data_IF_390837625185
#
_entry.id   IF_390837625185
#
_cell.length_a   1.000
_cell.length_b   1.000
_cell.length_c   1.000
_cell.angle_alpha   90.00
_cell.angle_beta   90.00
_cell.angle_gamma   90.00
#
_symmetry.space_group_name_H-M   'P 1'
#
loop_
_entity.id
_entity.type
_entity.pdbx_description
1 polymer ?
#
# COMPACT_ATOMS: atom_id res chain seq x y z
N UNK A 1 7.10 -15.11 -0.53
CA UNK A 1 5.70 -13.97 -0.64
C UNK A 1 5.09 -13.95 -1.78
N UNK A 2 5.63 -13.65 -2.76
CA UNK A 2 5.00 -13.10 -3.84
C UNK A 2 4.25 -14.48 -4.44
N UNK A 3 4.70 -15.58 -4.22
CA UNK A 3 3.91 -16.88 -4.59
C UNK A 3 2.65 -17.40 -3.94
N UNK A 4 2.90 -17.13 -2.54
CA UNK A 4 2.09 -17.28 -2.17
C UNK A 4 0.53 -15.92 -1.67
N UNK A 5 0.63 -15.01 -2.53
CA UNK A 5 -0.57 -14.03 -2.39
C UNK A 5 -1.17 -14.66 -3.46
N UNK A 6 -2.23 -14.47 -3.03
CA UNK A 6 -3.41 -14.77 -4.01
C UNK A 6 -4.54 -14.05 -4.13
N UNK A 7 -5.13 -13.11 -5.23
CA UNK A 7 -6.47 -12.49 -5.19
C UNK A 7 -7.72 -13.38 -5.43
N UNK A 8 -8.59 -13.01 -4.81
CA UNK A 8 -10.10 -13.65 -4.87
C UNK A 8 -10.36 -13.45 -6.87
N UNK A 9 -11.11 -13.77 -6.74
CA UNK A 9 -11.69 -13.87 -8.24
C UNK A 9 -12.75 -12.17 -8.59
N UNK A 10 -12.89 -11.67 -7.18
CA UNK A 10 -13.57 -10.20 -6.74
C UNK A 10 -12.70 -9.70 -7.09
N UNK A 11 -11.78 -9.53 -6.04
CA UNK A 11 -10.36 -8.58 -6.24
C UNK A 11 -9.78 -8.11 -7.10
N UNK A 12 -9.77 -9.66 -8.02
CA UNK A 12 -9.06 -9.14 -9.60
C UNK A 12 -9.94 -8.71 -10.43
N UNK A 13 -11.41 -8.88 -10.25
CA UNK A 13 -12.54 -7.66 -11.23
C UNK A 13 -12.75 -6.55 -10.79
N UNK A 14 -12.45 -6.36 -9.44
CA UNK A 14 -12.18 -5.08 -9.00
C UNK A 14 -11.15 -4.10 -9.26
N UNK A 15 -9.91 -4.57 -9.83
CA UNK A 15 -8.96 -4.07 -10.04
C UNK A 15 -8.89 -3.92 -11.39
N UNK A 16 -9.04 -5.10 -12.35
CA UNK A 16 -9.51 -4.57 -13.64
C UNK A 16 -10.49 -3.94 -13.64
N UNK A 17 -11.43 -3.75 -13.07
CA UNK A 17 -12.81 -2.43 -13.01
C UNK A 17 -12.26 -1.67 -13.27
N UNK A 18 -10.44 -1.04 -12.91
CA UNK A 18 -10.17 0.80 -12.64
C UNK A 18 -10.47 1.36 -13.97
N UNK A 19 -10.53 2.13 -14.02
CA UNK A 19 -10.97 3.33 -14.89
C UNK A 19 -9.97 4.32 -15.16
N UNK A 20 -8.86 4.96 -13.90
CA UNK A 20 -8.11 5.88 -14.15
C UNK A 20 -6.70 5.15 -14.03
N UNK A 21 -6.02 6.32 -14.68
CA UNK A 21 -4.63 5.13 -14.48
C UNK A 21 -4.37 6.22 -13.47
N UNK A 22 -3.37 5.25 -12.74
CA UNK A 22 -2.76 5.44 -10.81
C UNK A 22 -1.05 5.20 -11.09
N UNK A 23 -0.26 5.67 -10.42
CA UNK A 23 0.79 5.57 -10.59
C UNK A 23 1.72 5.35 -8.46
N UNK A 24 2.03 3.89 -8.37
CA UNK A 24 2.81 3.80 -6.91
C UNK A 24 3.99 3.96 -7.09
N UNK A 25 4.76 5.07 -6.47
CA UNK A 25 5.96 4.86 -6.25
C UNK A 25 6.18 4.33 -4.39
N UNK A 26 6.71 3.39 -5.07
CA UNK A 26 6.68 2.49 -3.35
C UNK A 26 8.38 2.79 -3.18
N UNK A 27 8.93 3.44 -2.10
CA UNK A 27 10.21 3.48 -1.48
C UNK A 27 10.60 2.32 -0.77
N UNK A 28 11.33 1.47 -0.47
CA UNK A 28 11.32 0.27 0.12
C UNK A 28 13.30 -0.01 0.22
N UNK A 29 13.57 -1.33 0.62
CA UNK A 29 15.01 -1.76 0.72
C UNK A 29 14.51 -3.26 0.85
N UNK A 30 15.63 -3.97 0.45
CA UNK A 30 15.86 -5.46 0.02
C UNK A 30 16.07 -6.04 1.47
N UNK A 31 16.81 -5.38 1.96
CA UNK A 31 16.89 -5.93 3.64
C UNK A 31 16.07 -5.65 4.72
N UNK A 32 15.09 -5.36 4.18
CA UNK A 32 13.37 -4.98 5.13
C UNK A 32 13.12 -5.83 5.41
N UNK A 33 12.19 -6.01 6.39
CA UNK A 33 11.95 -7.96 6.63
C UNK A 33 10.02 -7.17 6.20
N UNK A 34 9.86 -6.21 6.47
CA UNK A 34 8.22 -5.59 6.21
C UNK A 34 8.24 -5.45 4.68
N UNK A 35 9.22 -4.89 3.95
CA UNK A 35 9.36 -4.76 2.83
C UNK A 35 9.16 -6.06 1.80
N UNK A 36 10.08 -7.17 2.58
CA UNK A 36 10.21 -8.22 2.26
C UNK A 36 8.66 -8.88 2.26
N UNK A 37 8.08 -8.72 3.00
CA UNK A 37 6.39 -8.91 3.55
C UNK A 37 5.56 -8.74 2.60
N UNK A 38 5.76 -7.35 2.30
CA UNK A 38 4.32 -6.62 1.74
C UNK A 38 4.64 -5.63 0.60
N UNK A 39 5.77 -6.04 0.19
CA UNK A 39 6.21 -5.71 -1.68
C UNK A 39 6.01 -6.46 -2.51
N UNK A 40 5.88 -7.46 -2.10
CA UNK A 40 5.46 -8.86 -3.33
C UNK A 40 3.31 -8.19 -3.59
N UNK A 41 3.06 -8.13 -2.08
CA UNK A 41 1.59 -7.88 -2.32
C UNK A 41 1.60 -6.54 -3.16
N UNK A 42 1.77 -5.24 -3.17
CA UNK A 42 2.17 -4.58 -4.43
C UNK A 42 2.13 -4.73 -5.29
N UNK A 43 2.90 -5.79 -5.63
CA UNK A 43 3.48 -6.21 -7.12
C UNK A 43 2.15 -7.03 -7.99
N UNK A 44 1.22 -7.90 -6.68
CA UNK A 44 0.66 -8.48 -7.20
C UNK A 44 -0.88 -7.87 -7.45
N UNK A 45 -0.89 -6.94 -6.54
CA UNK A 45 -1.91 -5.94 -6.73
C UNK A 45 -1.56 -5.19 -8.18
N UNK A 46 -0.51 -4.60 -8.70
CA UNK A 46 -0.56 -3.64 -9.70
C UNK A 46 -0.47 -4.78 -11.01
N UNK A 47 0.01 -5.97 -11.02
CA UNK A 47 0.02 -6.65 -12.16
C UNK A 47 -1.39 -7.66 -12.44
N UNK A 48 -2.15 -6.85 -11.42
CA UNK A 48 -4.09 -7.90 -11.90
C UNK A 48 -4.64 -6.38 -12.59
N UNK A 49 -4.23 -5.43 -12.73
CA UNK A 49 -4.60 -4.26 -12.87
C UNK A 49 -3.66 -3.31 -14.31
N UNK A 50 -4.40 -3.08 -15.19
CA UNK A 50 -3.34 -2.44 -16.37
C UNK A 50 -3.44 -0.76 -16.10
N UNK A 51 -4.24 -0.81 -15.33
CA UNK A 51 -4.27 0.61 -14.85
C UNK A 51 -3.15 1.64 -13.83
N UNK A 52 -2.69 0.04 -13.23
CA UNK A 52 -1.48 0.51 -12.03
C UNK A 52 -0.30 -0.06 -12.87
N UNK A 53 0.63 2.02 -12.63
CA UNK A 53 2.17 1.64 -12.95
C UNK A 53 2.72 1.72 -11.38
N UNK A 54 3.42 0.81 -11.18
CA UNK A 54 4.09 0.29 -9.76
C UNK A 54 6.06 0.70 -10.06
N UNK A 55 6.75 1.87 -9.19
CA UNK A 55 7.81 1.60 -9.58
C UNK A 55 8.61 1.76 -8.22
N UNK A 56 9.67 0.59 -7.38
CA UNK A 56 10.08 0.41 -6.42
C UNK A 56 11.40 1.22 -6.40
N UNK A 57 11.35 2.47 -5.28
CA UNK A 57 12.81 3.04 -4.81
C UNK A 57 13.68 2.67 -3.89
N UNK A 58 15.05 2.47 -4.06
CA UNK A 58 15.86 1.77 -2.88
C UNK A 58 16.23 3.38 -1.75
N UNK A 59 15.25 2.78 -0.82
CA UNK A 59 15.52 4.22 0.66
C UNK A 59 16.92 4.44 0.80
N UNK A 60 17.97 3.88 0.47
CA UNK A 60 19.33 4.84 0.71
C UNK A 60 19.90 4.65 -0.17
N UNK A 61 19.47 4.65 -2.16
CA UNK A 61 19.73 5.50 -2.73
C UNK A 61 19.35 6.65 -2.99
N UNK A 62 18.57 7.10 -2.77
CA UNK A 62 17.68 7.88 -2.75
C UNK A 62 17.06 9.11 -1.28
N UNK A 63 18.06 9.82 -0.87
CA UNK A 63 18.63 10.16 0.50
C UNK A 63 16.93 11.44 0.38
N UNK A 64 17.02 12.15 -0.67
CA UNK A 64 15.67 13.76 -0.95
C UNK A 64 14.52 12.64 -0.58
N UNK A 65 14.49 11.74 -1.32
CA UNK A 65 12.97 11.14 -1.01
C UNK A 65 12.78 10.42 0.17
N UNK A 66 13.80 10.08 0.83
CA UNK A 66 13.81 9.44 1.96
C UNK A 66 13.51 10.10 3.32
N UNK A 67 13.62 11.38 3.03
CA UNK A 67 13.71 12.94 4.05
C UNK A 67 12.43 13.45 4.05
N UNK A 68 11.96 13.48 2.24
CA UNK A 68 10.51 13.47 2.66
C UNK A 68 8.70 12.75 2.88
N UNK A 69 9.86 11.41 2.88
CA UNK A 69 8.50 10.94 3.45
C UNK A 69 8.79 10.33 4.85
N UNK A 70 9.94 10.59 5.62
CA UNK A 70 9.87 10.43 6.73
C UNK A 70 8.92 10.62 7.60
N UNK A 71 8.74 9.75 8.83
CA UNK A 71 7.34 9.68 9.28
C UNK A 71 8.24 9.36 10.65
N UNK A 72 7.27 10.24 12.13
CA UNK A 72 7.17 10.04 13.31
C UNK A 72 9.04 10.34 13.52
N UNK A 73 9.73 11.05 12.85
CA UNK A 73 10.96 11.31 12.48
C UNK A 73 11.99 9.96 12.09
N UNK A 74 11.25 9.13 11.67
CA UNK A 74 12.08 7.66 11.02
C UNK A 74 11.85 7.74 9.60
N UNK A 75 13.12 6.99 8.83
CA UNK A 75 12.95 6.70 7.38
C UNK A 75 12.16 5.37 7.20
N UNK A 76 11.29 5.16 7.77
CA UNK A 76 9.92 3.70 7.51
C UNK A 76 9.81 3.61 6.37
N UNK A 77 9.95 2.36 6.51
CA UNK A 77 9.79 1.55 4.99
C UNK A 77 8.68 0.15 4.98
N UNK A 78 7.93 -0.39 3.91
CA UNK A 78 7.46 0.41 2.69
C UNK A 78 6.93 1.31 2.74
N UNK A 79 7.15 3.01 2.42
CA UNK A 79 6.20 3.35 2.13
C UNK A 79 5.90 3.98 0.83
N UNK A 80 4.38 3.89 0.99
CA UNK A 80 3.77 4.13 -0.67
C UNK A 80 3.45 5.40 -1.21
N UNK A 81 3.46 6.30 -2.10
CA UNK A 81 3.01 7.53 -2.73
C UNK A 81 2.21 7.18 -3.67
N UNK A 82 1.22 7.32 -3.92
CA UNK A 82 -0.04 7.41 -4.89
C UNK A 82 -0.09 8.71 -5.73
N UNK A 83 -0.07 8.28 -7.25
CA UNK A 83 0.42 9.60 -8.09
C UNK A 83 -0.84 9.46 -8.58
N UNK A 84 -1.57 10.38 -9.79
CA UNK A 84 -2.40 10.31 -10.32
C UNK A 84 -1.42 10.10 -12.20
N UNK A 85 -2.31 10.09 -13.12
CA UNK A 85 -1.82 9.93 -14.29
C UNK A 85 -0.98 10.96 -14.85
N UNK A 86 -0.64 12.38 -14.08
CA UNK A 86 -0.32 13.41 -14.53
C UNK A 86 0.81 13.91 -13.32
N UNK A 87 1.29 12.53 -12.56
CA UNK A 87 2.13 12.85 -11.50
C UNK A 87 1.48 13.77 -10.07
N UNK A 88 0.58 14.05 -9.85
CA UNK A 88 0.63 14.60 -9.01
C UNK A 88 0.07 13.53 -7.92
N UNK A 89 0.67 13.96 -6.74
CA UNK A 89 0.45 13.27 -5.39
C UNK A 89 -1.63 13.33 -5.18
N UNK A 90 -1.51 12.27 -4.24
CA UNK A 90 -2.98 12.01 -4.10
C UNK A 90 -3.36 11.38 -3.11
N UNK A 91 -1.94 10.83 -2.26
CA UNK A 91 -2.27 9.73 -0.98
C UNK A 91 -1.13 9.50 -0.75
N UNK A 92 -0.46 9.32 0.70
CA UNK A 92 0.63 8.60 1.10
C UNK A 92 0.10 7.27 2.21
N UNK A 93 0.67 6.27 1.79
CA UNK A 93 0.12 5.09 3.21
C UNK A 93 1.59 4.21 3.50
N UNK A 94 1.97 3.79 4.84
CA UNK A 94 2.91 2.73 4.99
C UNK A 94 3.07 3.09 6.58
N UNK A 95 3.84 2.70 7.16
CA UNK A 95 4.79 1.74 6.85
C UNK A 95 4.54 0.12 7.02
N UNK A 96 3.25 -0.07 7.68
CA UNK A 96 2.40 -1.22 8.14
C UNK A 96 1.85 -1.50 7.61
N UNK A 97 0.33 -2.43 6.88
CA UNK A 97 -1.08 -2.04 7.49
C UNK A 97 -1.49 -2.45 9.05
N UNK A 98 -2.87 -2.43 9.01
CA UNK A 98 -3.10 -2.21 10.51
C UNK A 98 -3.44 -3.78 11.04
N UNK A 99 -3.38 -5.06 10.49
CA UNK A 99 -3.34 -6.36 10.71
C UNK A 99 -1.42 -6.69 10.94
N UNK A 100 -0.57 -5.94 10.69
CA UNK A 100 0.95 -6.34 11.24
C UNK A 100 1.19 -5.72 12.37
N UNK A 101 0.54 -4.29 12.44
CA UNK A 101 0.74 -3.54 13.80
C UNK A 101 -0.44 -4.31 15.04
N UNK A 102 -1.77 -4.97 14.75
CA UNK A 102 -2.33 -5.91 16.03
C UNK A 102 -1.62 -7.27 15.87
N UNK A 103 -0.81 -7.82 14.86
CA UNK A 103 0.55 -8.96 15.61
C UNK A 103 1.43 -8.40 16.20
N UNK A 104 2.10 -7.33 15.69
CA UNK A 104 3.22 -6.89 16.62
C UNK A 104 3.19 -6.28 18.04
N UNK A 105 1.82 -6.05 18.43
CA UNK A 105 1.33 -5.03 19.58
C UNK A 105 0.97 -6.25 20.36
N UNK A 106 0.11 -7.76 20.25
CA UNK A 106 0.24 -8.83 20.71
C UNK A 106 1.06 -9.39 21.23
N UNK A 107 1.96 -9.51 20.10
CA UNK A 107 3.70 -10.20 21.11
C UNK A 107 4.36 -9.34 21.60
N UNK A 108 4.26 -8.01 21.35
CA UNK A 108 5.44 -6.90 22.16
C UNK A 108 4.56 -6.19 23.31
N UNK A 109 3.45 -5.99 23.51
CA UNK A 109 2.89 -5.33 24.38
C UNK A 109 2.00 -6.32 25.63
N UNK A 110 2.00 -8.02 25.09
CA UNK A 110 1.35 -8.98 25.59
C UNK A 110 0.30 -8.34 26.39
N UNK A 111 -0.58 -9.21 27.21
CA UNK A 111 -1.78 -9.19 27.96
C UNK A 111 -1.81 -8.34 28.90
N UNK A 112 -0.51 -8.12 29.91
CA UNK A 112 -0.52 -7.06 30.66
C UNK A 112 -0.48 -5.29 30.30
N UNK A 113 -0.25 -5.49 28.86
CA UNK A 113 -0.83 -4.15 28.49
C UNK A 113 -2.12 -3.71 27.83
N UNK A 114 -2.60 -2.82 28.98
CA UNK A 114 -4.41 -2.74 28.60
C UNK A 114 -4.65 -1.51 27.15
N UNK A 115 -3.95 -1.50 26.11
CA UNK A 115 -3.87 -0.74 24.48
C UNK A 115 -5.19 -0.75 24.34
N UNK A 116 -6.59 -1.87 24.39
CA UNK A 116 -7.57 -2.12 23.63
C UNK A 116 -7.47 -2.83 21.99
N UNK A 117 -6.05 -3.26 22.11
CA UNK A 117 -5.70 -4.21 20.48
C UNK A 117 -6.62 -4.76 20.21
N UNK A 118 -7.15 -5.36 18.89
CA UNK A 118 -8.12 -6.25 18.26
C UNK A 118 -6.88 -7.49 17.88
N UNK A 119 -7.27 -8.62 18.51
CA UNK A 119 -6.04 -9.72 18.04
C UNK A 119 -6.38 -9.84 16.41
N UNK A 120 -4.74 -10.21 16.21
CA UNK A 120 -4.71 -10.44 14.42
C UNK A 120 -5.74 -11.47 14.00
N UNK A 121 -6.02 -10.78 12.91
CA UNK A 121 -6.73 -12.37 12.53
C UNK A 121 -6.06 -13.81 12.04
N UNK A 122 -6.60 -14.75 11.69
CA UNK A 122 -5.45 -15.60 11.86
C UNK A 122 -4.98 -15.70 10.35
N UNK A 123 -5.33 -15.06 9.19
CA UNK A 123 -4.16 -15.02 8.11
C UNK A 123 -4.19 -13.72 7.71
N UNK A 124 -2.46 -13.60 8.24
CA UNK A 124 -2.32 -12.37 8.56
C UNK A 124 -1.44 -11.71 6.57
N UNK A 125 -1.50 -12.89 6.08
CA UNK A 125 -1.48 -12.09 4.53
C UNK A 125 -2.38 -11.94 3.58
N UNK A 126 -3.49 -12.84 4.18
CA UNK A 126 -5.03 -12.85 3.23
C UNK A 126 -5.32 -11.01 4.07
N UNK A 127 -5.06 -10.62 5.14
CA UNK A 127 -5.68 -9.50 5.94
C UNK A 127 -4.87 -8.11 5.12
N UNK A 128 -3.43 -8.62 5.39
CA UNK A 128 -2.34 -7.40 4.38
C UNK A 128 -2.97 -7.31 3.12
N UNK A 129 -2.89 -7.98 2.73
CA UNK A 129 -3.60 -8.21 0.75
C UNK A 129 -4.77 -7.24 0.53
N UNK A 130 -5.96 -7.36 1.95
CA UNK A 130 -6.83 -7.06 1.73
C UNK A 130 -7.04 -5.17 2.12
N UNK A 131 -6.16 -5.39 2.93
CA UNK A 131 -5.65 -3.66 3.83
C UNK A 131 -5.27 -2.86 2.27
N UNK A 132 -4.20 -3.69 1.83
CA UNK A 132 -3.59 -2.85 0.60
C UNK A 132 -4.31 -2.68 -0.42
N UNK A 133 -5.59 -3.46 -0.71
CA UNK A 133 -6.57 -3.27 -1.97
C UNK A 133 -7.26 -2.44 -1.71
N UNK A 134 -7.85 -2.43 -0.11
CA UNK A 134 -8.46 -1.15 0.32
C UNK A 134 -8.13 0.16 0.33
N UNK A 135 -6.89 0.26 0.31
CA UNK A 135 -5.92 1.50 -0.29
C UNK A 135 -5.68 1.93 -1.59
N UNK A 136 -5.63 0.91 -2.15
CA UNK A 136 -5.78 1.10 -3.82
C UNK A 136 -7.10 1.55 -4.32
N UNK A 137 -7.87 0.68 -3.53
CA UNK A 137 -9.54 1.22 -4.33
C UNK A 137 -9.67 2.49 -3.49
N UNK A 138 -9.49 3.24 -2.17
CA UNK A 138 -9.46 4.50 -1.83
C UNK A 138 -9.03 5.63 -2.71
N UNK A 139 -8.10 5.02 -3.01
CA UNK A 139 -7.14 6.31 -4.27
C UNK A 139 -7.95 5.88 -5.50
N UNK A 140 -8.24 4.72 -6.41
CA UNK A 140 -9.12 5.15 -7.74
C UNK A 140 -10.10 5.71 -7.41
N UNK A 141 -11.27 5.61 -5.92
CA UNK A 141 -12.54 6.23 -5.93
C UNK A 141 -11.84 7.47 -6.18
N UNK A 142 -11.27 8.22 -5.30
CA UNK A 142 -10.61 9.73 -5.19
C UNK A 142 -9.85 10.12 -6.18
N UNK A 143 -9.52 9.25 -7.56
CA UNK A 143 -9.12 9.71 -8.67
C UNK A 143 -10.64 9.91 -9.43
N UNK A 144 -11.28 8.80 -9.37
CA UNK A 144 -12.87 9.34 -10.33
C UNK A 144 -13.40 10.08 -9.60
N UNK A 145 -13.45 10.67 -8.87
CA UNK A 145 -14.06 11.74 -8.15
C UNK A 145 -14.09 13.54 -8.19
N UNK A 146 -12.16 13.04 -8.65
CA UNK A 146 -11.39 14.39 -8.58
C UNK A 146 -12.43 14.95 -10.00
N UNK A 147 -12.56 16.30 -9.27
CA UNK A 147 -13.10 17.41 -10.40
C UNK A 147 -12.11 17.76 -11.55
N UNK A 148 -10.75 18.08 -11.32
CA UNK A 148 -10.06 18.19 -12.45
C UNK A 148 -10.04 17.13 -13.10
N UNK A 149 -10.07 15.72 -12.54
CA UNK A 149 -9.61 14.45 -13.80
C UNK A 149 -11.13 14.41 -14.50
N UNK A 150 -12.03 14.68 -14.09
CA UNK A 150 -13.29 14.71 -14.70
C UNK A 150 -13.54 15.16 -15.38
N UNK A 151 -12.70 16.39 -15.28
CA UNK A 151 -12.87 17.68 -16.15
C UNK A 151 -11.96 17.41 -17.78
N UNK A 152 -10.85 16.35 -16.80
CA UNK A 152 -9.90 16.29 -18.29
C UNK A 152 -10.06 15.39 -19.75
N UNK A 153 -10.75 14.30 -18.77
CA UNK A 153 -11.37 13.19 -19.17
C UNK A 153 -13.22 13.42 -19.95
N UNK A 154 -13.90 14.42 -19.52
CA UNK A 154 -15.28 14.20 -19.97
C UNK A 154 -16.29 13.28 -19.40
N UNK A 155 -16.40 12.96 -17.99
CA UNK A 155 -16.97 12.39 -17.35
C UNK A 155 -17.32 12.64 -16.07
#
# INVERSE_FOLDING_TARGET
>A
VYHAVTLTPEQEALLRGFQRDMKLLVLAGTWCGDCVNQCPVLQRIAESSPRIELRFLDRDDHPDVREELAINRGYRIPMVVFLSEDFVEVARYGERTLSIYRQMAAERLGPACPVGVVPPGPDLLRNVTQEWLNEVERVQLLLRLSPRLRQLHGD
#
